data_IF_563631502728
#
_entry.id   IF_563631502728
#
_cell.length_a   1.000
_cell.length_b   1.000
_cell.length_c   1.000
_cell.angle_alpha   90.00
_cell.angle_beta   90.00
_cell.angle_gamma   90.00
#
_symmetry.space_group_name_H-M   'P 1'
#
loop_
_entity.id
_entity.type
_entity.pdbx_description
1 polymer ?
#
# COMPACT_ATOMS: atom_id res chain seq x y z
N UNK A 1 -6.03 66.78 36.25
CA UNK A 1 -5.07 66.52 35.04
C UNK A 1 -4.19 65.43 34.55
N UNK A 2 -5.22 65.21 33.10
CA UNK A 2 -4.10 64.82 31.57
C UNK A 2 -4.41 63.34 32.13
N UNK A 3 -5.93 62.70 31.70
CA UNK A 3 -6.04 61.62 30.79
C UNK A 3 -6.25 61.48 29.15
N UNK A 4 -5.05 60.65 28.78
CA UNK A 4 -4.94 60.94 26.74
C UNK A 4 -6.37 60.12 26.53
N UNK A 5 -6.93 61.23 25.91
CA UNK A 5 -7.83 59.94 24.86
C UNK A 5 -7.53 59.35 23.94
N UNK A 6 -8.08 57.86 23.76
CA UNK A 6 -7.94 56.51 23.41
C UNK A 6 -9.03 56.33 22.52
N UNK A 7 -9.83 57.13 21.89
CA UNK A 7 -10.81 57.79 20.82
C UNK A 7 -10.87 56.99 19.69
N UNK A 8 -9.75 56.55 19.78
CA UNK A 8 -8.84 56.03 18.29
C UNK A 8 -8.55 54.66 17.70
N UNK A 9 -9.26 53.92 18.30
CA UNK A 9 -9.55 52.81 17.65
C UNK A 9 -10.69 51.58 17.58
N UNK A 10 -11.44 52.09 17.15
CA UNK A 10 -13.12 51.32 17.42
C UNK A 10 -13.22 51.19 15.67
N UNK A 11 -12.05 50.77 15.06
CA UNK A 11 -11.96 50.52 13.44
C UNK A 11 -11.23 49.08 13.79
N UNK A 12 -11.75 48.07 13.76
CA UNK A 12 -11.36 46.72 13.10
C UNK A 12 -12.15 45.62 13.27
N UNK A 13 -12.85 45.00 14.44
CA UNK A 13 -13.57 44.03 15.14
C UNK A 13 -14.52 43.67 13.72
N UNK A 14 -15.37 44.77 13.29
CA UNK A 14 -16.62 44.36 12.11
C UNK A 14 -16.00 44.60 10.91
N UNK A 15 -14.69 44.90 10.59
CA UNK A 15 -13.68 45.08 8.82
C UNK A 15 -13.30 43.35 8.96
N UNK A 16 -12.69 42.68 10.32
CA UNK A 16 -12.23 41.38 9.84
C UNK A 16 -13.27 40.53 10.30
N UNK A 17 -14.87 40.49 10.42
CA UNK A 17 -15.46 39.89 10.43
C UNK A 17 -15.91 39.69 9.05
N UNK A 18 -16.12 40.92 8.59
CA UNK A 18 -16.47 40.82 6.79
C UNK A 18 -15.70 40.80 5.83
N UNK A 19 -14.24 40.67 6.15
CA UNK A 19 -12.86 40.45 5.70
C UNK A 19 -13.11 38.63 5.57
N UNK A 20 -13.49 38.38 6.50
CA UNK A 20 -13.38 36.77 6.84
C UNK A 20 -14.52 35.96 6.03
N UNK A 21 -16.24 36.77 6.60
CA UNK A 21 -17.10 36.48 5.81
C UNK A 21 -17.05 36.45 4.14
N UNK A 22 -16.25 37.24 3.79
CA UNK A 22 -15.89 37.37 1.89
C UNK A 22 -15.26 36.47 1.48
N UNK A 23 -14.25 35.72 2.49
CA UNK A 23 -13.25 35.35 2.19
C UNK A 23 -13.52 33.72 2.49
N UNK A 24 -14.38 33.69 3.29
CA UNK A 24 -15.24 32.22 3.71
C UNK A 24 -16.43 32.26 2.23
N UNK A 25 -16.81 33.10 1.50
CA UNK A 25 -18.02 32.91 0.61
C UNK A 25 -17.29 32.51 -0.44
N UNK A 26 -15.97 33.37 -0.98
CA UNK A 26 -15.19 33.23 -1.62
C UNK A 26 -14.87 32.14 -1.91
N UNK A 27 -14.37 31.30 -0.58
CA UNK A 27 -13.83 29.95 -0.42
C UNK A 27 -14.89 28.96 -0.88
N UNK A 28 -15.93 29.22 -0.87
CA UNK A 28 -17.27 28.13 -0.80
C UNK A 28 -17.57 28.28 -2.37
N UNK A 29 -17.64 29.32 -3.16
CA UNK A 29 -18.20 29.59 -4.36
C UNK A 29 -16.81 29.30 -5.36
N UNK A 30 -15.92 29.24 -5.24
CA UNK A 30 -14.72 28.61 -5.28
C UNK A 30 -14.41 27.05 -5.10
N UNK A 31 -15.29 26.42 -4.01
CA UNK A 31 -15.13 25.18 -3.49
C UNK A 31 -16.18 24.87 -5.04
N UNK A 32 -17.31 25.58 -5.12
CA UNK A 32 -18.71 24.81 -5.70
C UNK A 32 -18.48 24.70 -7.30
N UNK A 33 -17.86 26.40 -7.52
CA UNK A 33 -16.98 25.40 -8.68
C UNK A 33 -16.13 25.18 -9.47
N UNK A 34 -15.48 24.85 -8.49
CA UNK A 34 -14.33 23.62 -8.45
C UNK A 34 -15.06 22.17 -8.94
N UNK A 35 -15.98 22.07 -7.83
CA UNK A 35 -16.60 21.06 -7.73
C UNK A 35 -17.59 20.65 -9.19
N UNK A 36 -17.98 21.79 -9.84
CA UNK A 36 -18.66 21.99 -10.82
C UNK A 36 -17.92 21.44 -12.09
N UNK A 37 -17.19 21.90 -12.05
CA UNK A 37 -15.73 21.40 -13.21
C UNK A 37 -15.03 19.76 -13.39
N UNK A 38 -15.51 19.59 -11.80
CA UNK A 38 -15.20 18.05 -12.16
C UNK A 38 -16.04 17.24 -12.30
N UNK A 39 -17.26 17.40 -11.98
CA UNK A 39 -18.80 17.37 -12.48
C UNK A 39 -19.20 16.80 -13.68
N UNK A 40 -18.17 17.63 -14.37
CA UNK A 40 -18.41 17.54 -15.96
C UNK A 40 -17.85 16.33 -17.12
N UNK A 41 -16.66 16.09 -16.60
CA UNK A 41 -16.24 14.44 -16.78
C UNK A 41 -16.06 13.06 -15.85
N UNK A 42 -17.02 12.12 -16.24
CA UNK A 42 -17.66 10.87 -15.46
C UNK A 42 -16.01 10.69 -15.43
N UNK A 43 -15.10 10.20 -15.97
CA UNK A 43 -13.82 9.98 -15.52
C UNK A 43 -12.90 10.09 -14.39
N UNK A 44 -13.42 11.73 -14.46
CA UNK A 44 -12.69 12.13 -13.13
C UNK A 44 -13.14 12.45 -12.26
N UNK A 45 -14.77 12.18 -12.71
CA UNK A 45 -15.41 11.83 -11.16
C UNK A 45 -15.70 10.50 -10.32
N UNK A 46 -15.36 9.56 -10.96
CA UNK A 46 -15.03 8.47 -10.67
C UNK A 46 -14.13 8.43 -10.20
N UNK A 47 -12.48 8.75 -10.50
CA UNK A 47 -11.82 8.78 -10.09
C UNK A 47 -11.48 9.20 -8.57
N UNK A 48 -12.18 10.90 -8.67
CA UNK A 48 -12.18 11.40 -7.27
C UNK A 48 -12.73 10.42 -6.08
N UNK A 49 -14.17 10.23 -6.48
CA UNK A 49 -15.27 9.94 -5.56
C UNK A 49 -14.82 8.26 -5.17
N UNK A 50 -13.68 7.75 -6.15
CA UNK A 50 -13.20 6.09 -5.84
C UNK A 50 -11.82 6.63 -4.88
N UNK A 51 -11.44 7.71 -5.44
CA UNK A 51 -10.26 7.82 -4.10
C UNK A 51 -10.48 8.20 -2.34
N UNK A 52 -11.79 8.86 -2.79
CA UNK A 52 -12.51 9.80 -1.36
C UNK A 52 -12.98 8.43 -0.80
N UNK A 53 -13.66 7.51 -1.42
CA UNK A 53 -13.99 6.38 -0.65
C UNK A 53 -12.81 5.13 -0.37
N UNK A 54 -12.21 5.05 -1.32
CA UNK A 54 -10.95 4.24 -0.92
C UNK A 54 -10.27 4.52 0.08
N UNK A 55 -9.34 6.32 0.10
CA UNK A 55 -9.04 6.73 1.86
C UNK A 55 -9.75 6.49 2.73
N UNK A 56 -11.15 6.84 2.57
CA UNK A 56 -12.17 6.96 4.17
C UNK A 56 -12.14 4.81 4.46
N UNK A 57 -12.12 4.08 3.39
CA UNK A 57 -12.39 2.91 3.65
C UNK A 57 -11.04 2.30 4.04
N UNK A 58 -9.62 2.58 3.80
CA UNK A 58 -8.72 2.35 4.15
C UNK A 58 -7.98 3.23 5.31
N UNK A 59 -9.20 4.20 5.98
CA UNK A 59 -8.41 4.88 6.90
C UNK A 59 -9.05 4.13 8.66
N UNK A 60 -9.86 3.20 8.62
CA UNK A 60 -9.59 2.96 9.43
C UNK A 60 -8.69 1.34 9.58
N UNK A 61 -8.36 0.87 8.58
CA UNK A 61 -7.98 -0.28 8.49
C UNK A 61 -6.23 0.50 9.24
N UNK A 62 -5.79 1.51 8.60
CA UNK A 62 -4.92 2.16 9.74
C UNK A 62 -4.93 2.10 11.24
N UNK A 63 -5.82 2.25 11.85
CA UNK A 63 -5.71 1.95 13.01
C UNK A 63 -5.33 0.26 13.96
N UNK A 64 -5.49 -0.39 12.85
CA UNK A 64 -5.33 -1.74 13.33
C UNK A 64 -3.46 -1.84 13.67
N UNK A 65 -2.77 -1.61 13.56
CA UNK A 65 -1.55 -1.67 13.92
C UNK A 65 -1.50 -0.75 15.31
N UNK A 66 -2.51 0.45 15.66
CA UNK A 66 -2.22 1.22 17.01
C UNK A 66 -3.10 0.47 18.22
N UNK A 67 -4.33 -0.37 17.76
CA UNK A 67 -4.42 -1.57 18.66
C UNK A 67 -3.76 -2.09 18.72
N UNK A 68 -2.76 -2.87 18.09
CA UNK A 68 -2.22 -4.22 18.26
C UNK A 68 -0.93 -3.36 19.17
N UNK A 69 -0.05 -2.34 19.10
CA UNK A 69 0.78 -1.73 19.47
C UNK A 69 0.60 -1.35 21.26
N UNK A 70 -1.13 -0.76 21.24
CA UNK A 70 -1.45 -0.51 22.20
C UNK A 70 -2.22 -1.73 23.36
N UNK A 71 -2.16 -2.53 22.75
CA UNK A 71 -2.94 -4.16 23.24
C UNK A 71 -1.74 -4.76 23.66
N UNK A 72 -0.67 -5.02 22.96
CA UNK A 72 0.19 -6.11 22.91
C UNK A 72 1.82 -5.19 23.08
N UNK A 73 1.93 -4.93 22.69
CA UNK A 73 3.29 -3.69 23.07
C UNK A 73 4.12 -4.23 22.08
N UNK A 74 5.58 -4.62 22.67
CA UNK A 74 6.63 -4.82 21.76
C UNK A 74 6.74 -6.10 22.87
N UNK A 75 6.92 -7.27 22.07
CA UNK A 75 7.98 -8.49 22.80
C UNK A 75 8.09 -9.41 21.60
N UNK A 76 8.19 -10.98 21.79
CA UNK A 76 9.11 -11.70 21.52
C UNK A 76 7.49 -12.43 20.24
N UNK A 77 6.43 -12.67 21.49
CA UNK A 77 5.21 -12.21 20.45
C UNK A 77 4.68 -12.37 20.00
N UNK A 78 4.83 -10.48 20.27
CA UNK A 78 4.31 -9.94 18.85
C UNK A 78 5.49 -9.73 18.04
N UNK A 79 6.68 -9.63 17.32
CA UNK A 79 7.76 -10.16 16.51
C UNK A 79 7.09 -11.26 15.76
N UNK A 80 6.76 -12.37 16.59
CA UNK A 80 6.22 -13.87 16.39
C UNK A 80 5.22 -13.68 14.95
N UNK A 81 3.86 -12.31 15.57
CA UNK A 81 3.38 -12.31 14.75
C UNK A 81 3.37 -11.37 13.60
N UNK A 82 4.14 -10.42 13.87
CA UNK A 82 4.50 -9.33 13.03
C UNK A 82 5.38 -10.43 11.75
N UNK A 83 5.72 -11.09 11.97
CA UNK A 83 7.02 -11.37 11.42
C UNK A 83 5.91 -13.06 10.06
N UNK A 84 5.26 -13.88 11.12
CA UNK A 84 3.86 -14.18 10.75
C UNK A 84 3.09 -13.81 9.02
N UNK A 85 2.72 -12.67 9.79
CA UNK A 85 1.55 -11.83 8.96
C UNK A 85 2.48 -10.84 8.07
N UNK A 86 3.50 -10.72 7.82
CA UNK A 86 4.75 -10.45 7.07
C UNK A 86 4.91 -11.51 5.89
N UNK A 87 4.74 -12.72 6.65
CA UNK A 87 5.04 -13.56 5.09
C UNK A 87 3.59 -13.76 4.46
N UNK A 88 2.54 -13.90 5.29
CA UNK A 88 0.67 -14.07 4.85
C UNK A 88 0.56 -12.87 4.01
N UNK A 89 1.38 -11.25 4.22
CA UNK A 89 1.09 -10.36 3.34
C UNK A 89 2.18 -10.33 2.03
N UNK A 90 3.28 -11.26 2.04
CA UNK A 90 4.29 -11.20 1.09
C UNK A 90 3.14 -11.86 -0.38
N UNK A 91 3.23 -13.02 0.33
CA UNK A 91 1.78 -13.88 -0.33
C UNK A 91 1.06 -13.40 -0.68
N UNK A 92 -0.02 -12.77 0.00
CA UNK A 92 -1.18 -12.04 -0.35
C UNK A 92 -1.03 -10.95 -1.45
N UNK A 93 0.45 -10.37 -1.22
CA UNK A 93 0.45 -9.29 -1.95
C UNK A 93 0.80 -9.59 -3.51
N UNK A 94 1.74 -10.76 -3.93
CA UNK A 94 1.81 -11.24 -5.20
C UNK A 94 0.93 -11.69 -6.13
N UNK A 95 -0.14 -11.74 -5.07
CA UNK A 95 -1.42 -13.09 -5.78
C UNK A 95 -2.48 -11.87 -5.87
N UNK A 96 -2.71 -11.27 -4.85
CA UNK A 96 -4.09 -10.86 -4.93
C UNK A 96 -4.76 -9.24 -5.67
N UNK A 97 -3.98 -8.58 -5.68
CA UNK A 97 -3.50 -7.15 -6.63
C UNK A 97 -3.58 -7.63 -8.45
N UNK A 98 -2.44 -8.56 -8.42
CA UNK A 98 -2.23 -9.19 -9.66
C UNK A 98 -3.75 -9.77 -10.56
N UNK A 99 -4.39 -10.20 -9.56
CA UNK A 99 -5.85 -11.24 -10.09
C UNK A 99 -6.53 -9.99 -9.93
N UNK A 100 -7.03 -9.27 -9.07
CA UNK A 100 -7.64 -8.08 -9.55
C UNK A 100 -7.46 -7.17 -10.67
N UNK A 101 -6.41 -6.89 -11.40
CA UNK A 101 -5.65 -6.04 -12.28
C UNK A 101 -6.27 -7.31 -13.76
N UNK A 102 -5.77 -8.32 -13.16
CA UNK A 102 -6.32 -8.94 -14.46
C UNK A 102 -7.43 -9.51 -15.29
N UNK A 103 -8.07 -9.48 -14.21
CA UNK A 103 -9.48 -10.13 -14.30
C UNK A 103 -10.55 -9.25 -14.87
N UNK A 104 -10.14 -7.89 -15.18
CA UNK A 104 -11.27 -7.17 -15.87
C UNK A 104 -11.36 -7.00 -16.69
N UNK A 105 -10.38 -6.84 -17.81
CA UNK A 105 -10.06 -7.09 -19.18
C UNK A 105 -11.29 -8.00 -19.28
N UNK A 106 -10.67 -9.36 -18.68
CA UNK A 106 -11.46 -10.98 -19.42
C UNK A 106 -12.65 -10.70 -19.14
N UNK A 107 -13.19 -9.92 -17.53
CA UNK A 107 -14.78 -10.10 -17.46
C UNK A 107 -15.74 -9.04 -18.56
N UNK A 108 -14.74 -7.75 -19.02
CA UNK A 108 -15.04 -6.84 -20.24
C UNK A 108 -15.29 -7.64 -21.25
N UNK A 109 -14.13 -8.75 -21.53
CA UNK A 109 -14.31 -9.32 -22.75
C UNK A 109 -15.58 -10.71 -22.87
N UNK A 110 -15.76 -10.97 -22.20
CA UNK A 110 -16.56 -11.60 -21.70
C UNK A 110 -18.05 -11.31 -22.08
N UNK A 111 -18.12 -9.92 -21.39
CA UNK A 111 -19.16 -9.65 -21.27
C UNK A 111 -19.41 -8.95 -22.98
N UNK A 112 -18.86 -8.28 -23.64
CA UNK A 112 -18.88 -8.17 -24.96
C UNK A 112 -19.06 -9.19 -25.98
N UNK A 113 -18.63 -10.70 -25.88
CA UNK A 113 -18.93 -11.82 -26.98
C UNK A 113 -20.04 -12.68 -25.99
N UNK A 114 -21.01 -12.21 -25.02
CA UNK A 114 -22.12 -13.31 -24.22
C UNK A 114 -21.89 -14.53 -23.57
N UNK A 115 -20.52 -14.53 -23.23
CA UNK A 115 -20.23 -15.67 -22.65
C UNK A 115 -20.60 -15.83 -21.16
N UNK A 116 -20.74 -16.55 -20.07
CA UNK A 116 -21.27 -16.53 -18.60
C UNK A 116 -20.09 -16.25 -18.19
N UNK A 117 -20.11 -15.42 -17.35
CA UNK A 117 -19.52 -14.29 -16.34
C UNK A 117 -19.76 -15.31 -15.38
N UNK A 118 -20.50 -15.70 -15.16
CA UNK A 118 -20.24 -16.49 -13.65
C UNK A 118 -19.72 -17.94 -13.45
N UNK A 119 -20.14 -18.81 -14.63
CA UNK A 119 -19.10 -19.52 -14.80
C UNK A 119 -17.53 -19.71 -15.17
N UNK A 120 -17.13 -18.34 -15.34
CA UNK A 120 -16.27 -17.69 -16.01
C UNK A 120 -15.15 -17.57 -14.43
N UNK A 121 -16.05 -16.61 -13.38
CA UNK A 121 -15.41 -16.14 -12.37
C UNK A 121 -15.66 -17.85 -11.31
N UNK A 122 -16.24 -18.41 -11.40
CA UNK A 122 -16.57 -19.56 -10.71
C UNK A 122 -15.08 -20.22 -10.87
N UNK A 123 -14.48 -20.68 -12.25
CA UNK A 123 -13.43 -21.12 -12.36
C UNK A 123 -12.78 -20.66 -12.27
N UNK A 124 -12.10 -19.48 -12.02
CA UNK A 124 -10.67 -18.52 -11.44
C UNK A 124 -10.99 -18.93 -9.93
N UNK A 125 -12.24 -18.81 -9.32
CA UNK A 125 -12.24 -19.19 -8.20
C UNK A 125 -12.03 -20.47 -8.04
N UNK A 126 -12.21 -21.52 -8.36
CA UNK A 126 -12.21 -23.46 -7.75
C UNK A 126 -10.77 -23.79 -8.46
N UNK A 127 -10.23 -23.00 -9.52
CA UNK A 127 -9.12 -23.80 -10.16
C UNK A 127 -8.20 -22.97 -9.23
N UNK A 128 -8.04 -21.69 -8.93
CA UNK A 128 -7.23 -20.98 -8.44
C UNK A 128 -6.55 -21.42 -7.26
N UNK A 129 -8.16 -21.59 -6.47
CA UNK A 129 -8.20 -21.85 -5.24
C UNK A 129 -6.93 -23.50 -5.10
N UNK A 130 -6.91 -24.35 -5.86
CA UNK A 130 -6.16 -25.61 -6.07
C UNK A 130 -5.11 -25.24 -5.80
N UNK A 131 -4.56 -24.26 -7.00
CA UNK A 131 -3.05 -24.02 -6.79
C UNK A 131 -2.43 -22.92 -5.92
N UNK A 132 -3.32 -21.96 -5.15
CA UNK A 132 -3.12 -21.81 -3.77
C UNK A 132 -3.19 -22.26 -2.49
N UNK A 133 -4.00 -23.38 -2.62
CA UNK A 133 -3.23 -24.19 -1.67
C UNK A 133 -2.34 -25.04 -1.62
N UNK A 134 -2.19 -25.64 -2.56
CA UNK A 134 -1.37 -26.19 -3.19
C UNK A 134 0.13 -25.63 -2.74
N UNK A 135 0.55 -24.15 -3.12
CA UNK A 135 1.59 -23.60 -2.81
C UNK A 135 1.49 -23.45 -1.27
N UNK A 136 0.41 -23.27 -0.51
CA UNK A 136 0.29 -22.32 0.82
C UNK A 136 1.07 -23.73 1.81
N UNK A 137 0.45 -25.01 0.87
CA UNK A 137 0.85 -26.24 2.15
C UNK A 137 2.33 -26.54 1.16
N UNK A 138 2.76 -26.26 0.26
CA UNK A 138 4.04 -26.45 0.03
C UNK A 138 5.01 -25.96 0.85
N UNK A 139 4.44 -24.35 1.39
CA UNK A 139 5.47 -23.76 1.94
C UNK A 139 5.09 -23.68 3.24
N UNK A 140 4.30 -23.90 3.67
CA UNK A 140 3.93 -24.22 5.79
C UNK A 140 5.40 -25.74 5.67
N UNK A 141 5.39 -26.85 5.00
CA UNK A 141 6.29 -27.82 5.34
C UNK A 141 7.55 -27.33 4.78
N UNK A 142 7.90 -25.93 4.03
CA UNK A 142 9.41 -26.27 4.36
C UNK A 142 9.56 -24.44 4.97
N UNK A 143 8.59 -23.85 5.72
CA UNK A 143 8.62 -22.30 6.31
C UNK A 143 9.82 -23.13 7.26
N UNK A 144 9.27 -23.88 8.10
CA UNK A 144 9.82 -24.17 9.85
C UNK A 144 11.56 -24.52 9.50
N UNK A 145 12.20 -25.15 8.21
CA UNK A 145 13.54 -25.26 8.41
C UNK A 145 14.06 -24.46 7.64
N UNK A 146 13.69 -23.65 6.89
CA UNK A 146 13.91 -22.81 6.20
C UNK A 146 14.14 -21.02 7.43
N UNK A 147 13.30 -20.93 7.98
CA UNK A 147 13.28 -19.78 9.00
C UNK A 147 14.14 -20.00 10.30
N UNK A 148 14.84 -21.33 10.77
CA UNK A 148 15.40 -21.57 11.61
C UNK A 148 16.79 -21.57 11.49
N UNK A 149 17.11 -20.81 9.56
CA UNK A 149 18.61 -20.79 9.10
C UNK A 149 18.74 -18.99 9.24
N UNK A 150 17.27 -18.45 8.51
CA UNK A 150 17.70 -17.34 8.15
C UNK A 150 17.00 -16.51 9.28
N UNK A 151 16.52 -16.83 10.40
CA UNK A 151 16.17 -16.04 11.34
C UNK A 151 16.74 -16.20 12.89
N UNK A 152 17.24 -15.33 13.62
CA UNK A 152 17.82 -15.56 15.07
C UNK A 152 16.67 -15.96 15.96
N UNK A 153 15.18 -16.12 15.51
CA UNK A 153 14.27 -16.52 16.83
C UNK A 153 14.39 -17.69 17.71
N UNK A 154 14.34 -17.87 18.83
CA UNK A 154 14.49 -18.59 19.59
C UNK A 154 13.33 -19.97 19.39
N UNK A 155 13.58 -21.06 20.05
CA UNK A 155 12.71 -22.19 19.35
C UNK A 155 11.50 -21.98 19.37
N UNK A 156 11.00 -21.20 20.86
CA UNK A 156 9.22 -21.31 21.53
C UNK A 156 9.22 -20.12 20.47
N UNK A 157 9.33 -19.04 20.15
CA UNK A 157 9.10 -17.94 19.23
C UNK A 157 8.88 -18.55 17.81
N UNK A 158 9.89 -19.14 17.09
CA UNK A 158 9.66 -20.36 15.93
C UNK A 158 8.64 -21.42 15.84
N UNK A 159 8.41 -21.58 17.43
CA UNK A 159 7.06 -22.47 17.38
C UNK A 159 5.65 -21.45 16.96
N UNK A 160 6.02 -20.54 18.14
CA UNK A 160 4.46 -19.33 17.78
C UNK A 160 4.32 -18.91 16.34
N UNK A 161 5.46 -18.85 15.69
CA UNK A 161 5.56 -18.41 14.08
C UNK A 161 5.03 -19.34 13.37
N UNK A 162 5.16 -20.68 13.49
CA UNK A 162 4.37 -21.90 12.85
C UNK A 162 2.67 -21.83 13.36
N UNK A 163 2.38 -21.64 14.64
CA UNK A 163 1.22 -21.77 14.97
C UNK A 163 0.29 -20.65 14.39
N UNK A 164 0.72 -19.33 14.34
CA UNK A 164 0.55 -18.21 13.65
C UNK A 164 0.13 -18.01 12.21
N UNK A 165 0.81 -19.00 11.28
CA UNK A 165 1.42 -18.94 10.12
C UNK A 165 0.15 -19.84 9.79
N UNK A 166 -0.31 -21.08 10.66
CA UNK A 166 -1.09 -21.85 10.09
C UNK A 166 -2.87 -21.47 10.43
N UNK A 167 -2.77 -20.52 11.47
CA UNK A 167 -3.95 -20.08 11.92
C UNK A 167 -4.64 -18.98 10.62
N UNK A 168 -2.91 -18.42 10.44
CA UNK A 168 -3.34 -16.61 9.13
C UNK A 168 -3.33 -17.60 7.87
N UNK A 169 -2.95 -18.92 7.84
CA UNK A 169 -2.73 -19.58 6.28
C UNK A 169 -4.08 -18.72 5.41
N UNK A 170 -5.11 -19.35 6.03
CA UNK A 170 -7.00 -19.38 5.08
C UNK A 170 -6.72 -17.89 4.41
N UNK A 171 -5.96 -16.69 5.02
CA UNK A 171 -6.05 -15.42 4.73
C UNK A 171 -5.50 -14.98 3.52
N UNK A 172 -4.72 -15.68 2.91
CA UNK A 172 -4.23 -16.04 1.65
C UNK A 172 -5.00 -15.88 0.26
N UNK A 173 -6.13 -17.24 0.90
CA UNK A 173 -7.16 -17.68 -0.08
C UNK A 173 -8.25 -16.53 -0.09
N UNK A 174 -8.47 -15.86 0.79
CA UNK A 174 -9.82 -14.69 0.90
C UNK A 174 -9.17 -13.47 0.69
N UNK A 175 -8.04 -13.14 0.47
CA UNK A 175 -7.79 -11.98 0.49
C UNK A 175 -7.93 -12.33 -1.28
N UNK A 176 -7.27 -13.29 -1.67
CA UNK A 176 -6.80 -13.55 -3.54
C UNK A 176 -8.63 -13.64 -4.00
N UNK A 177 -9.53 -14.19 -3.15
CA UNK A 177 -10.88 -14.27 -3.27
C UNK A 177 -11.55 -12.78 -3.07
N UNK A 178 -11.64 -12.54 -2.64
CA UNK A 178 -11.82 -10.50 -2.24
C UNK A 178 -11.38 -10.27 -3.24
N UNK A 179 -10.27 -10.35 -3.79
CA UNK A 179 -9.63 -9.39 -4.87
C UNK A 179 -10.16 -9.60 -6.37
N UNK A 180 -10.75 -11.04 -6.56
CA UNK A 180 -11.30 -11.26 -7.70
C UNK A 180 -12.71 -10.99 -7.47
N UNK A 181 -13.60 -11.14 -6.58
CA UNK A 181 -14.88 -9.63 -6.54
C UNK A 181 -14.55 -8.54 -6.71
N UNK A 182 -13.38 -7.96 -6.29
CA UNK A 182 -13.42 -6.45 -6.35
C UNK A 182 -12.84 -5.81 -7.80
N UNK A 183 -12.38 -7.13 -9.03
CA UNK A 183 -11.93 -7.00 -9.59
C UNK A 183 -13.34 -7.26 -10.44
N UNK A 184 -14.50 -7.71 -10.28
CA UNK A 184 -15.34 -8.31 -11.02
C UNK A 184 -16.39 -7.02 -10.85
N UNK A 185 -16.32 -6.50 -9.57
CA UNK A 185 -17.67 -4.99 -9.34
C UNK A 185 -16.93 -3.72 -10.21
N UNK A 186 -15.21 -3.88 -10.14
CA UNK A 186 -14.82 -2.60 -10.85
C UNK A 186 -14.35 -2.84 -12.49
N UNK A 187 -15.27 -4.42 -13.22
CA UNK A 187 -15.51 -4.26 -14.47
C UNK A 187 -17.10 -4.27 -14.87
N UNK A 188 -17.35 -4.27 -13.64
CA UNK A 188 -19.03 -3.64 -13.82
C UNK A 188 -19.28 -2.05 -13.13
N UNK A 189 -18.06 -1.54 -13.08
CA UNK A 189 -18.37 -0.24 -12.55
C UNK A 189 -18.88 0.40 -11.30
N UNK A 190 -18.90 -0.93 -10.42
CA UNK A 190 -19.12 -0.62 -9.29
C UNK A 190 -18.42 -0.34 -8.33
N UNK A 191 -17.36 0.82 -8.40
CA UNK A 191 -16.13 1.15 -7.72
C UNK A 191 -16.58 1.13 -5.79
N UNK A 192 -17.36 1.56 -5.49
CA UNK A 192 -17.66 2.25 -4.37
C UNK A 192 -17.71 0.76 -3.13
N UNK A 193 -18.19 -0.34 -3.50
CA UNK A 193 -18.00 -1.23 -2.77
C UNK A 193 -16.65 -2.09 -2.50
N UNK A 194 -16.26 -2.24 -3.59
CA UNK A 194 -14.47 -2.32 -3.20
C UNK A 194 -13.93 -1.69 -2.56
N UNK A 195 -13.64 0.03 -2.42
CA UNK A 195 -13.39 1.29 -1.43
C UNK A 195 -13.71 0.61 -0.45
N UNK A 196 -15.01 0.91 -0.34
CA UNK A 196 -15.33 0.71 1.25
C UNK A 196 -15.36 -0.52 2.09
N UNK A 197 -15.29 -1.24 1.30
CA UNK A 197 -15.47 -3.01 1.86
C UNK A 197 -14.00 -3.42 3.31
N UNK A 198 -12.87 -2.71 3.07
CA UNK A 198 -11.49 -2.78 4.10
C UNK A 198 -12.39 -2.28 5.05
N UNK A 199 -13.13 -1.44 5.18
CA UNK A 199 -13.79 -1.01 6.55
C UNK A 199 -14.10 -2.07 7.52
N UNK A 200 -15.33 -2.83 6.69
CA UNK A 200 -15.72 -3.77 7.36
C UNK A 200 -14.92 -4.88 7.74
N UNK A 201 -13.96 -4.84 7.45
CA UNK A 201 -12.39 -6.07 7.42
C UNK A 201 -11.96 -5.48 8.87
N UNK A 202 -11.53 -4.41 9.13
CA UNK A 202 -11.11 -3.38 9.98
C UNK A 202 -12.10 -3.37 11.37
N UNK A 203 -13.25 -3.15 10.96
CA UNK A 203 -14.26 -3.37 12.19
C UNK A 203 -14.04 -4.15 13.16
N UNK A 204 -14.56 -5.59 12.05
CA UNK A 204 -14.44 -6.78 13.05
C UNK A 204 -13.21 -7.15 12.98
N UNK A 205 -12.11 -6.98 12.72
CA UNK A 205 -10.98 -7.63 12.94
C UNK A 205 -10.73 -6.66 14.81
N UNK A 206 -10.71 -5.35 14.82
CA UNK A 206 -10.64 -4.89 15.82
C UNK A 206 -11.51 -5.38 17.01
N UNK A 207 -12.85 -5.49 16.48
CA UNK A 207 -13.83 -6.06 17.24
C UNK A 207 -13.50 -7.50 17.82
N UNK A 208 -12.86 -8.38 17.16
CA UNK A 208 -12.45 -10.00 17.41
C UNK A 208 -11.12 -9.74 18.92
N UNK A 209 -10.08 -8.81 18.09
CA UNK A 209 -9.81 -8.65 18.36
C UNK A 209 -9.32 -8.00 20.47
N UNK A 210 -10.11 -7.05 20.01
CA UNK A 210 -10.47 -6.42 21.26
C UNK A 210 -10.84 -7.34 22.48
N UNK A 211 -12.14 -8.37 21.97
CA UNK A 211 -12.90 -9.24 22.75
C UNK A 211 -12.13 -10.30 23.04
N UNK A 212 -10.89 -10.74 22.74
CA UNK A 212 -10.55 -12.14 22.69
C UNK A 212 -8.94 -12.26 23.30
N UNK A 213 -8.27 -10.53 23.36
CA UNK A 213 -6.82 -10.20 22.88
C UNK A 213 -6.45 -10.76 24.13
N UNK A 214 -7.52 -10.99 25.55
CA UNK A 214 -6.68 -11.15 26.93
C UNK A 214 -6.48 -12.85 27.54
N UNK A 215 -7.80 -13.15 26.79
CA UNK A 215 -7.90 -14.96 26.52
C UNK A 215 -6.67 -15.36 25.56
N UNK A 216 -6.86 -15.18 24.73
CA UNK A 216 -6.12 -15.74 23.64
C UNK A 216 -4.53 -15.34 23.00
N UNK A 217 -4.53 -13.91 23.85
CA UNK A 217 -2.95 -13.34 23.49
C UNK A 217 -3.06 -12.85 21.77
N UNK A 218 -1.68 -12.96 21.17
CA UNK A 218 -1.42 -12.78 19.74
C UNK A 218 -2.14 -13.61 19.05
N UNK A 219 -2.86 -14.58 19.45
CA UNK A 219 -3.50 -15.50 18.49
C UNK A 219 -4.77 -15.30 18.12
N UNK A 220 -5.41 -13.72 18.83
CA UNK A 220 -6.68 -13.12 18.62
C UNK A 220 -6.55 -12.32 17.69
N UNK A 221 -5.25 -11.93 17.19
CA UNK A 221 -4.66 -10.42 15.98
C UNK A 221 -5.21 -11.82 14.67
N UNK A 222 -4.24 -13.03 14.55
CA UNK A 222 -4.39 -13.77 14.24
C UNK A 222 -5.96 -14.26 13.81
N UNK A 223 -7.17 -14.44 14.35
CA UNK A 223 -8.46 -14.83 14.03
C UNK A 223 -9.02 -13.45 14.09
N UNK A 224 -8.57 -12.28 14.28
CA UNK A 224 -9.16 -11.30 14.16
C UNK A 224 -9.23 -10.98 12.52
N UNK A 225 -7.94 -10.64 11.90
CA UNK A 225 -7.75 -11.17 10.42
C UNK A 225 -8.33 -11.72 9.47
N UNK A 226 -8.62 -13.30 9.82
CA UNK A 226 -9.37 -14.24 8.88
C UNK A 226 -10.84 -13.82 9.31
N UNK A 227 -11.37 -13.28 10.26
CA UNK A 227 -12.54 -13.65 10.39
C UNK A 227 -13.47 -11.64 9.96
N UNK A 228 -12.20 -11.09 10.12
CA UNK A 228 -12.51 -9.86 9.31
C UNK A 228 -12.49 -10.03 7.57
N UNK A 229 -11.37 -10.58 7.08
CA UNK A 229 -11.19 -10.83 5.90
C UNK A 229 -12.69 -11.65 5.28
N UNK A 230 -12.85 -13.05 6.15
CA UNK A 230 -14.16 -13.70 5.61
C UNK A 230 -15.52 -13.19 5.67
N UNK A 231 -15.85 -12.08 6.27
CA UNK A 231 -16.57 -10.96 6.48
C UNK A 231 -16.80 -10.71 5.54
N UNK A 232 -15.61 -9.74 5.00
CA UNK A 232 -15.81 -8.95 3.91
C UNK A 232 -15.76 -9.58 2.61
N UNK A 233 -15.38 -10.50 2.18
CA UNK A 233 -15.52 -11.60 1.05
C UNK A 233 -16.72 -11.82 0.93
N UNK A 234 -17.71 -12.49 2.12
CA UNK A 234 -19.12 -12.92 2.39
C UNK A 234 -19.88 -10.97 1.98
N UNK A 235 -19.46 -9.89 2.26
CA UNK A 235 -20.62 -9.04 2.28
C UNK A 235 -20.38 -8.85 1.09
N UNK A 236 -18.85 -8.39 0.07
CA UNK A 236 -19.09 -8.76 -1.32
C UNK A 236 -19.47 -9.26 -2.05
N UNK A 237 -19.71 -10.75 -1.57
CA UNK A 237 -20.40 -11.97 -2.61
C UNK A 237 -21.73 -11.58 -2.10
N UNK A 238 -22.38 -11.00 -1.20
CA UNK A 238 -23.69 -10.71 -0.76
C UNK A 238 -24.20 -9.05 -2.20
N UNK A 239 -22.97 -8.38 -2.38
CA UNK A 239 -23.73 -7.12 -2.59
C UNK A 239 -23.48 -8.07 -4.35
N UNK A 240 -22.74 -8.81 -5.16
CA UNK A 240 -22.74 -9.57 -6.68
C UNK A 240 -24.63 -10.13 -6.63
N UNK A 241 -24.55 -10.98 -5.39
CA UNK A 241 -26.14 -11.48 -5.75
C UNK A 241 -27.26 -10.40 -5.56
N UNK A 242 -26.98 -9.63 -4.80
CA UNK A 242 -28.11 -8.31 -4.48
C UNK A 242 -28.37 -8.02 -5.93
N UNK A 243 -26.79 -7.01 -6.57
CA UNK A 243 -26.99 -6.62 -8.11
C UNK A 243 -27.63 -7.21 -8.97
N UNK A 244 -27.59 -8.83 -8.49
CA UNK A 244 -28.07 -9.65 -9.60
C UNK A 244 -26.90 -9.84 -11.21
N UNK A 245 -25.31 -9.13 -11.00
CA UNK A 245 -24.94 -8.90 -12.56
C UNK A 245 -24.65 -10.51 -13.03
N UNK A 246 -24.58 -11.66 -11.87
CA UNK A 246 -24.55 -12.95 -12.58
C UNK A 246 -24.73 -14.17 -11.79
N UNK A 247 -24.66 -15.28 -11.96
CA UNK A 247 -24.88 -16.67 -10.88
C UNK A 247 -23.70 -16.50 -10.72
N UNK A 248 -22.98 -17.09 -10.19
CA UNK A 248 -21.74 -17.99 -9.45
C UNK A 248 -21.83 -18.96 -9.76
N UNK A 249 -20.68 -19.72 -10.41
CA UNK A 249 -20.89 -21.31 -10.55
C UNK A 249 -19.57 -21.78 -10.34
N UNK A 250 -19.27 -22.22 -9.44
CA UNK A 250 -17.62 -22.63 -8.67
C UNK A 250 -17.73 -24.50 -9.49
N UNK A 251 -16.92 -24.37 -10.64
CA UNK A 251 -16.34 -25.14 -11.33
C UNK A 251 -14.78 -25.48 -11.29
N UNK A 252 -14.74 -26.38 -11.72
CA UNK A 252 -13.27 -26.89 -12.34
C UNK A 252 -12.97 -27.18 -13.53
N UNK A 253 -13.22 -26.30 -14.31
CA UNK A 253 -13.34 -26.44 -16.15
C UNK A 253 -11.93 -25.77 -16.48
N UNK A 254 -10.90 -26.36 -16.89
CA UNK A 254 -9.60 -25.51 -17.54
C UNK A 254 -10.07 -25.09 -18.75
N UNK A 255 -10.70 -23.99 -19.40
CA UNK A 255 -11.22 -23.29 -20.48
C UNK A 255 -9.87 -22.81 -20.75
N UNK A 256 -9.64 -22.58 -22.48
CA UNK A 256 -8.93 -21.77 -23.32
C UNK A 256 -8.95 -20.17 -22.75
N UNK A 257 -9.66 -19.65 -22.20
CA UNK A 257 -9.74 -18.30 -21.31
C UNK A 257 -9.57 -18.34 -20.22
N UNK A 258 -9.36 -19.24 -19.13
CA UNK A 258 -8.49 -19.45 -18.27
C UNK A 258 -7.15 -19.91 -18.20
N UNK A 259 -6.55 -20.89 -18.87
CA UNK A 259 -5.11 -20.75 -19.27
C UNK A 259 -4.84 -19.70 -19.54
N UNK A 260 -5.38 -18.23 -20.87
CA UNK A 260 -4.46 -17.40 -20.98
C UNK A 260 -4.68 -16.48 -19.32
N UNK A 261 -5.53 -16.83 -19.08
CA UNK A 261 -5.84 -15.69 -18.03
C UNK A 261 -4.78 -16.32 -16.48
N UNK A 262 -4.56 -17.02 -16.26
CA UNK A 262 -3.65 -17.59 -15.15
C UNK A 262 -2.42 -17.55 -15.95
N UNK A 263 -1.90 -17.32 -17.09
CA UNK A 263 -0.45 -17.12 -18.39
C UNK A 263 -0.50 -15.52 -18.01
N UNK A 264 -1.27 -14.88 -18.22
CA UNK A 264 -0.94 -13.62 -18.05
C UNK A 264 -0.81 -12.77 -16.23
N UNK A 265 -1.39 -13.34 -15.42
CA UNK A 265 -1.43 -13.53 -13.84
C UNK A 265 0.12 -13.73 -13.94
N UNK A 266 0.24 -14.94 -13.78
CA UNK A 266 1.70 -15.20 -13.26
C UNK A 266 2.77 -14.65 -14.02
N UNK A 267 3.10 -14.26 -15.57
CA UNK A 267 4.08 -12.75 -15.56
C UNK A 267 4.03 -11.92 -14.51
N UNK A 268 2.74 -11.50 -14.26
CA UNK A 268 2.50 -10.41 -13.28
C UNK A 268 3.48 -10.44 -11.81
N UNK A 269 2.52 -11.66 -11.25
CA UNK A 269 2.75 -11.99 -10.30
C UNK A 269 4.83 -12.14 -10.06
N UNK A 270 5.65 -12.85 -10.98
CA UNK A 270 7.06 -12.52 -11.08
C UNK A 270 7.39 -11.43 -10.68
N UNK A 271 6.73 -10.20 -11.31
CA UNK A 271 7.73 -8.76 -10.64
C UNK A 271 6.75 -8.76 -9.58
N UNK A 272 5.61 -8.63 -8.79
CA UNK A 272 5.42 -8.32 -7.60
C UNK A 272 6.76 -9.67 -6.55
N UNK A 273 7.00 -10.11 -6.59
CA UNK A 273 7.63 -11.21 -6.25
C UNK A 273 8.89 -9.84 -5.80
N UNK A 274 9.52 -9.72 -6.59
CA UNK A 274 10.53 -8.29 -6.75
C UNK A 274 10.40 -7.36 -5.63
N UNK A 275 9.10 -6.97 -5.62
CA UNK A 275 8.95 -6.31 -5.01
C UNK A 275 8.26 -6.59 -3.22
N UNK A 276 7.79 -7.18 -3.10
CA UNK A 276 7.34 -7.57 -1.71
C UNK A 276 8.59 -8.81 -1.11
N UNK A 277 9.30 -9.09 -1.77
CA UNK A 277 10.44 -9.57 -1.11
C UNK A 277 11.13 -8.52 0.33
N UNK A 278 11.47 -7.91 0.17
CA UNK A 278 12.55 -7.26 0.55
C UNK A 278 11.94 -6.35 1.74
N UNK A 279 10.50 -5.92 2.34
CA UNK A 279 10.03 -6.42 3.85
C UNK A 279 10.37 -7.58 4.35
N UNK A 280 10.27 -8.48 3.87
CA UNK A 280 10.32 -9.54 4.38
C UNK A 280 12.06 -9.88 5.05
N UNK A 281 13.03 -9.53 4.41
CA UNK A 281 14.44 -9.81 4.23
C UNK A 281 14.23 -8.85 5.62
N UNK A 282 14.02 -7.65 5.02
CA UNK A 282 13.92 -6.35 6.54
C UNK A 282 13.74 -6.93 8.19
N UNK A 283 12.61 -8.17 7.94
CA UNK A 283 12.31 -8.58 9.35
C UNK A 283 12.88 -9.56 9.73
N UNK A 284 13.22 -10.03 8.69
CA UNK A 284 14.15 -11.62 9.03
C UNK A 284 15.69 -10.95 9.86
N UNK A 285 16.26 -10.14 9.03
CA UNK A 285 17.68 -9.16 9.42
C UNK A 285 16.92 -8.84 10.83
N UNK A 286 16.25 -7.62 10.93
CA UNK A 286 15.70 -7.67 12.51
C UNK A 286 15.75 -8.36 13.44
N UNK A 287 15.44 -9.78 13.35
CA UNK A 287 15.35 -10.82 14.02
C UNK A 287 16.58 -10.77 14.51
N UNK A 288 17.51 -10.73 13.85
CA UNK A 288 18.71 -11.36 14.15
C UNK A 288 19.56 -9.70 15.74
N UNK A 289 18.75 -8.76 15.74
CA UNK A 289 18.81 -7.64 16.70
C UNK A 289 18.34 -8.11 17.90
N UNK A 290 18.25 -7.64 18.80
CA UNK A 290 17.39 -7.65 20.36
C UNK A 290 15.68 -8.06 20.24
N UNK A 291 15.03 -8.57 21.21
CA UNK A 291 13.75 -8.58 20.83
C UNK A 291 13.06 -8.30 20.95
N UNK A 292 11.73 -7.77 20.07
CA UNK A 292 11.52 -6.60 20.41
C UNK A 292 11.67 -5.59 18.60
N UNK A 293 12.41 -6.08 17.57
CA UNK A 293 13.28 -5.40 17.02
C UNK A 293 11.86 -5.24 15.22
N UNK A 294 11.78 -6.33 15.77
CA UNK A 294 10.78 -6.68 14.39
C UNK A 294 9.28 -5.79 14.46
N UNK A 295 8.74 -5.83 16.14
CA UNK A 295 8.00 -5.02 16.15
C UNK A 295 8.29 -3.78 16.07
N UNK A 296 9.21 -3.16 16.41
CA UNK A 296 10.21 -1.69 16.53
C UNK A 296 9.84 -1.03 15.16
N UNK A 297 9.86 -1.91 14.17
CA UNK A 297 10.26 -1.64 12.45
C UNK A 297 8.95 -1.90 11.94
N UNK A 298 8.18 -2.79 12.31
CA UNK A 298 6.86 -3.06 12.01
C UNK A 298 5.89 -1.28 11.81
N UNK A 299 5.98 -0.91 13.71
CA UNK A 299 5.44 -0.08 13.97
C UNK A 299 6.04 1.22 13.39
N UNK A 300 7.39 1.62 12.97
CA UNK A 300 7.90 2.81 12.11
C UNK A 300 7.45 2.43 10.90
N UNK A 301 7.26 1.45 10.38
CA UNK A 301 6.90 1.27 8.58
C UNK A 301 5.37 1.35 8.56
N UNK A 302 4.41 1.16 9.74
CA UNK A 302 3.49 1.53 9.61
C UNK A 302 2.82 2.96 9.10
N UNK A 303 3.47 3.47 10.18
CA UNK A 303 3.45 5.33 10.60
C UNK A 303 4.13 5.66 8.86
N UNK A 304 5.16 5.53 8.71
CA UNK A 304 5.47 5.76 7.15
C UNK A 304 4.41 5.01 6.00
N UNK A 305 4.09 4.49 6.10
CA UNK A 305 3.08 4.01 4.77
C UNK A 305 1.58 5.12 4.92
N UNK A 306 1.50 5.97 6.09
CA UNK A 306 0.23 6.53 5.96
C UNK A 306 0.15 7.72 4.94
N UNK A 307 1.39 8.45 5.28
CA UNK A 307 1.86 9.87 4.09
C UNK A 307 2.01 9.59 2.63
N UNK A 308 2.93 7.91 2.53
CA UNK A 308 2.92 7.56 1.57
C UNK A 308 1.80 7.04 1.23
N UNK A 309 0.43 6.31 1.25
CA UNK A 309 -0.77 6.13 0.95
C UNK A 309 -1.43 7.25 0.05
N UNK A 310 -1.60 8.59 1.39
CA UNK A 310 -2.42 9.75 0.86
C UNK A 310 -1.49 10.47 -0.08
N UNK A 311 -0.69 10.29 -0.36
CA UNK A 311 -0.32 11.08 -1.66
C UNK A 311 0.16 10.42 -2.60
N UNK A 312 0.19 9.06 -2.49
CA UNK A 312 0.21 8.52 -3.96
C UNK A 312 -1.31 8.05 -4.45
N UNK A 313 -2.33 8.14 -3.63
CA UNK A 313 -3.83 8.03 -4.26
C UNK A 313 -4.31 8.93 -4.59
N UNK A 314 -4.53 10.37 -4.96
CA UNK A 314 -4.46 11.55 -5.32
C UNK A 314 -3.31 11.91 -6.56
N UNK A 315 -2.17 12.18 -6.40
CA UNK A 315 -1.48 12.46 -7.57
C UNK A 315 -0.86 11.61 -8.50
N UNK A 316 -0.95 10.17 -8.18
CA UNK A 316 -0.51 9.03 -9.00
C UNK A 316 -1.64 8.61 -10.04
N UNK A 317 -2.74 8.49 -9.82
CA UNK A 317 -3.70 8.52 -10.71
C UNK A 317 -4.25 9.79 -11.66
N UNK A 318 -3.69 11.33 -11.13
CA UNK A 318 -4.18 12.29 -12.19
C UNK A 318 -2.51 12.49 -13.16
N UNK A 319 -1.45 12.17 -12.45
CA UNK A 319 -0.08 12.20 -13.45
C UNK A 319 0.02 11.41 -14.58
N UNK A 320 -0.55 9.52 -14.18
CA UNK A 320 -0.19 8.77 -15.67
C UNK A 320 -1.32 8.94 -16.42
N UNK A 321 -2.88 9.19 -16.14
CA UNK A 321 -3.73 9.35 -17.27
C UNK A 321 -3.24 10.75 -18.42
N UNK A 322 -2.55 11.85 -17.13
CA UNK A 322 -2.22 12.96 -18.13
C UNK A 322 -1.11 12.42 -19.19
N UNK A 323 0.06 11.90 -18.92
CA UNK A 323 1.01 11.49 -19.75
C UNK A 323 0.84 10.50 -20.48
N UNK A 324 0.10 9.24 -20.34
CA UNK A 324 -0.83 8.43 -21.36
C UNK A 324 -1.45 9.39 -22.48
N UNK A 325 -2.50 10.06 -22.26
CA UNK A 325 -2.91 10.86 -23.23
C UNK A 325 -2.04 11.86 -24.19
N UNK A 326 -1.19 12.44 -23.35
CA UNK A 326 -0.19 13.38 -23.93
C UNK A 326 1.18 13.07 -25.19
N UNK A 327 1.33 11.52 -24.92
CA UNK A 327 2.03 10.27 -25.53
C UNK A 327 1.17 10.61 -26.54
N UNK A 328 0.23 10.38 -26.69
CA UNK A 328 -0.37 9.74 -27.96
C UNK A 328 -0.93 11.00 -28.84
N UNK A 329 -0.96 12.43 -27.91
CA UNK A 329 -1.22 13.22 -28.92
C UNK A 329 -0.04 14.32 -29.21
N UNK A 330 1.24 14.06 -28.55
CA UNK A 330 2.48 15.23 -28.85
C UNK A 330 3.52 14.29 -28.91
N UNK A 331 3.67 12.90 -29.38
CA UNK A 331 4.86 12.09 -29.19
C UNK A 331 6.10 12.04 -27.65
N UNK A 332 7.05 11.35 -27.64
CA UNK A 332 8.02 11.23 -26.17
C UNK A 332 8.75 11.95 -25.99
N UNK A 333 8.51 13.85 -26.88
CA UNK A 333 9.67 14.66 -26.85
C UNK A 333 9.49 15.44 -25.55
N UNK A 334 7.90 15.92 -25.53
CA UNK A 334 7.61 16.36 -24.41
C UNK A 334 7.27 16.07 -23.20
N UNK A 335 7.27 14.37 -22.75
CA UNK A 335 7.35 13.76 -21.66
C UNK A 335 8.57 13.90 -20.54
N UNK A 336 9.56 14.08 -21.06
CA UNK A 336 10.74 14.42 -20.34
C UNK A 336 10.62 15.65 -19.41
N UNK A 337 10.08 16.67 -19.76
CA UNK A 337 10.04 18.21 -19.39
C UNK A 337 8.46 17.84 -18.61
N UNK A 338 7.38 17.32 -18.80
CA UNK A 338 6.46 17.08 -17.92
C UNK A 338 7.10 16.01 -16.47
N UNK A 339 7.48 14.91 -16.63
CA UNK A 339 8.19 14.61 -15.57
C UNK A 339 8.87 15.07 -14.50
N UNK A 340 9.90 16.23 -15.52
CA UNK A 340 10.97 16.73 -14.62
C UNK A 340 10.03 18.05 -13.48
N UNK A 341 8.71 18.27 -14.49
CA UNK A 341 8.05 19.37 -13.74
C UNK A 341 7.50 18.75 -12.53
N UNK A 342 6.88 17.70 -12.39
CA UNK A 342 6.52 17.16 -11.67
C UNK A 342 6.85 16.18 -10.75
N UNK A 343 8.32 15.98 -10.81
CA UNK A 343 9.22 15.48 -9.67
C UNK A 343 9.90 16.45 -9.09
N UNK A 344 9.84 17.62 -9.66
CA UNK A 344 10.50 19.03 -9.20
C UNK A 344 9.34 19.27 -7.81
N UNK A 345 8.18 19.59 -8.84
CA UNK A 345 6.61 19.90 -7.85
C UNK A 345 5.97 19.43 -7.03
N UNK A 346 6.14 18.02 -7.01
CA UNK A 346 5.82 17.01 -6.14
C UNK A 346 6.83 16.72 -4.97
N UNK A 347 8.11 16.80 -5.40
CA UNK A 347 9.57 16.35 -4.78
C UNK A 347 9.65 17.29 -3.62
N UNK A 348 9.57 18.71 -4.00
CA UNK A 348 9.38 19.82 -3.00
C UNK A 348 8.14 19.79 -2.12
N UNK A 349 6.77 19.65 -2.51
CA UNK A 349 6.15 19.32 -1.67
C UNK A 349 6.44 18.50 -0.46
N UNK A 350 6.96 16.95 -1.24
CA UNK A 350 7.11 15.87 0.14
C UNK A 350 8.25 16.04 0.86
N UNK A 351 9.09 16.93 0.19
CA UNK A 351 10.07 17.68 1.21
C UNK A 351 9.95 17.92 2.40
N UNK A 352 8.86 19.49 2.06
CA UNK A 352 8.04 19.81 2.96
C UNK A 352 7.18 19.20 4.05
N UNK A 353 6.72 18.10 3.78
CA UNK A 353 5.92 17.31 4.24
C UNK A 353 6.84 16.65 5.33
N UNK A 354 7.95 15.76 4.87
CA UNK A 354 8.91 15.20 5.58
C UNK A 354 9.28 15.94 6.57
N UNK A 355 10.08 17.24 6.11
CA UNK A 355 10.30 18.31 7.31
C UNK A 355 9.51 18.30 8.69
N UNK A 356 7.74 18.57 8.42
CA UNK A 356 6.95 18.66 9.11
C UNK A 356 6.57 17.59 10.39
N UNK A 357 6.91 16.25 9.26
CA UNK A 357 6.66 14.88 10.13
C UNK A 357 7.71 14.56 10.65
N UNK A 358 8.87 15.24 10.29
CA UNK A 358 10.28 15.08 11.43
C UNK A 358 10.13 15.74 12.57
N UNK A 359 9.82 17.01 12.61
CA UNK A 359 9.43 17.87 13.75
C UNK A 359 8.50 17.25 14.36
N UNK A 360 6.94 16.91 13.95
CA UNK A 360 6.32 16.42 14.94
C UNK A 360 6.60 14.72 15.40
N UNK A 361 7.56 14.21 14.93
CA UNK A 361 8.13 12.77 15.33
C UNK A 361 7.44 12.43 16.37
N UNK A 362 8.38 12.83 17.45
CA UNK A 362 7.93 12.92 19.15
C UNK A 362 6.48 12.40 19.49
N UNK A 363 5.81 13.20 19.36
CA UNK A 363 3.99 14.05 19.72
C UNK A 363 3.52 13.04 18.64
N UNK A 364 3.64 12.44 16.91
CA UNK A 364 2.81 11.48 16.60
C UNK A 364 3.32 10.19 16.90
N UNK A 365 4.37 10.07 17.29
CA UNK A 365 4.34 8.54 18.13
C UNK A 365 4.15 8.07 19.20
N UNK A 366 3.87 9.23 20.21
CA UNK A 366 3.60 9.29 21.77
C UNK A 366 1.84 9.26 21.23
N UNK A 367 1.14 10.10 20.50
CA UNK A 367 -0.23 9.96 20.22
C UNK A 367 -0.70 8.95 18.93
N UNK A 368 0.24 8.31 18.57
CA UNK A 368 -0.11 6.91 18.18
C UNK A 368 -0.01 5.31 19.01
N UNK A 369 1.09 5.37 19.66
CA UNK A 369 1.67 4.43 20.38
C UNK A 369 2.02 4.56 22.06
N UNK A 370 1.35 5.56 22.56
CA UNK A 370 1.75 5.79 24.01
C UNK A 370 0.36 5.40 25.01
N UNK A 371 -0.60 5.29 24.48
CA UNK A 371 -1.58 4.32 25.09
C UNK A 371 -1.14 3.04 25.30
N UNK A 372 -0.56 1.96 26.05
CA UNK A 372 -1.06 0.85 26.51
C UNK A 372 0.70 0.48 26.54
N UNK A 373 1.32 -0.84 26.03
CA UNK A 373 2.09 -1.80 26.77
C UNK A 373 3.39 -1.15 26.24
N UNK A 374 3.16 -0.42 25.32
CA UNK A 374 5.04 0.01 25.24
C UNK A 374 5.69 1.59 25.57
N UNK A 375 6.75 0.91 26.44
CA UNK A 375 7.68 1.30 26.95
C UNK A 375 8.16 2.80 26.52
N UNK A 376 8.23 3.86 27.36
CA UNK A 376 9.25 5.13 26.73
C UNK A 376 10.45 4.84 25.61
N UNK A 377 11.15 3.84 26.42
CA UNK A 377 12.22 3.82 25.57
C UNK A 377 11.86 3.40 24.17
N UNK A 378 11.13 2.24 24.28
CA UNK A 378 11.04 1.62 22.58
C UNK A 378 9.92 2.67 21.63
N UNK A 379 8.95 3.58 22.51
CA UNK A 379 8.64 4.49 21.90
C UNK A 379 9.39 5.78 21.04
N UNK A 380 10.98 5.87 21.42
CA UNK A 380 12.24 6.64 21.44
C UNK A 380 12.63 5.90 20.11
N UNK A 381 12.42 4.85 20.03
CA UNK A 381 13.16 3.46 19.37
C UNK A 381 12.40 3.40 18.01
N UNK A 382 11.18 3.22 17.85
CA UNK A 382 9.90 3.51 17.45
C UNK A 382 10.37 4.93 16.68
N UNK A 383 10.37 5.76 17.30
CA UNK A 383 10.78 7.48 16.83
C UNK A 383 12.12 7.08 15.71
N UNK A 384 12.99 7.14 16.32
CA UNK A 384 14.36 7.05 15.66
C UNK A 384 14.24 6.05 14.36
N UNK A 385 13.39 4.98 14.06
CA UNK A 385 13.66 4.37 13.54
C UNK A 385 11.88 4.83 12.01
N UNK A 386 11.80 5.57 12.61
CA UNK A 386 10.71 6.34 11.65
C UNK A 386 11.46 7.18 11.14
N UNK A 387 12.10 7.95 12.07
CA UNK A 387 13.05 9.32 11.70
C UNK A 387 13.89 8.41 10.27
N UNK A 388 14.50 7.83 10.08
CA UNK A 388 15.46 7.11 9.14
C UNK A 388 14.39 6.88 7.57
N UNK A 389 13.05 6.29 8.21
CA UNK A 389 12.21 6.08 6.81
C UNK A 389 11.90 7.48 6.24
N UNK A 390 11.27 8.51 7.25
CA UNK A 390 10.66 9.88 6.59
C UNK A 390 11.77 10.45 6.11
N UNK A 391 13.46 10.49 6.10
CA UNK A 391 14.30 10.73 5.21
C UNK A 391 14.44 10.32 3.71
N UNK A 392 13.74 8.87 3.73
CA UNK A 392 13.06 8.29 2.52
C UNK A 392 12.02 9.15 1.48
N UNK A 393 11.41 9.60 2.27
CA UNK A 393 9.91 10.01 1.65
C UNK A 393 10.03 10.49 0.46
N UNK A 394 10.77 11.69 0.19
CA UNK A 394 10.58 12.11 -0.53
C UNK A 394 11.48 11.00 -1.97
N UNK A 395 12.35 10.81 -1.80
CA UNK A 395 13.03 9.68 -2.68
C UNK A 395 12.32 8.27 -3.34
N UNK A 396 11.13 8.19 -2.25
CA UNK A 396 10.14 7.18 -2.75
C UNK A 396 9.13 7.81 -2.91
N UNK A 397 8.82 8.60 -3.04
CA UNK A 397 7.71 9.35 -4.06
C UNK A 397 8.31 9.16 -5.08
N UNK A 398 9.27 10.17 -5.37
CA UNK A 398 10.16 10.64 -6.64
C UNK A 398 10.13 9.34 -7.32
N UNK A 399 10.97 7.99 -6.84
CA UNK A 399 11.05 6.88 -7.52
C UNK A 399 9.56 6.12 -8.14
N UNK A 400 8.48 6.43 -7.61
CA UNK A 400 7.59 5.92 -7.70
C UNK A 400 7.22 6.74 -9.43
N UNK A 401 6.95 8.38 -9.48
CA UNK A 401 6.78 8.56 -10.10
C UNK A 401 7.99 8.40 -11.32
N UNK A 402 9.43 7.88 -11.84
CA UNK A 402 9.86 7.72 -12.32
C UNK A 402 9.71 6.16 -13.01
N UNK A 403 9.55 5.11 -11.99
CA UNK A 403 8.83 3.85 -12.31
C UNK A 403 7.72 3.90 -13.45
N UNK A 404 6.63 5.13 -12.78
CA UNK A 404 5.35 5.08 -14.13
C UNK A 404 5.91 5.45 -15.20
N UNK A 405 6.60 6.69 -15.36
CA UNK A 405 7.58 7.01 -16.84
C UNK A 405 8.15 6.25 -17.29
N UNK A 406 8.69 4.99 -16.97
CA UNK A 406 9.38 3.60 -17.49
C UNK A 406 8.33 2.91 -18.41
N UNK A 407 6.93 2.57 -17.28
CA UNK A 407 5.89 1.85 -17.92
C UNK A 407 5.26 2.13 -18.82
N UNK A 408 5.20 3.98 -18.84
CA UNK A 408 4.92 4.47 -20.33
C UNK A 408 5.80 4.00 -21.59
N UNK A 409 7.12 4.33 -21.27
CA UNK A 409 8.12 3.92 -22.04
C UNK A 409 8.15 2.26 -22.39
N UNK A 410 7.36 1.24 -21.75
CA UNK A 410 7.51 -0.11 -22.08
C UNK A 410 8.56 -0.39 -21.76
N UNK A 411 9.32 0.46 -21.19
CA UNK A 411 10.91 -0.10 -19.88
C UNK A 411 10.63 -1.40 -19.25
N UNK A 412 10.01 -2.28 -19.46
CA UNK A 412 9.88 -3.73 -18.34
C UNK A 412 10.96 -4.51 -17.89
N UNK A 413 11.97 -4.72 -18.94
CA UNK A 413 12.86 -5.34 -18.76
C UNK A 413 13.91 -4.95 -17.83
N UNK A 414 14.36 -3.41 -17.92
CA UNK A 414 15.19 -2.60 -17.12
C UNK A 414 14.19 -2.38 -15.53
N UNK A 415 13.25 -2.14 -15.56
CA UNK A 415 12.61 -2.34 -13.87
C UNK A 415 12.71 -3.75 -13.45
N UNK A 416 12.70 -4.47 -14.13
CA UNK A 416 13.14 -5.95 -13.41
C UNK A 416 14.10 -6.35 -12.86
N UNK A 417 15.08 -6.17 -13.84
CA UNK A 417 16.70 -5.81 -13.40
C UNK A 417 16.99 -5.22 -12.60
N UNK A 418 16.47 -3.84 -12.22
CA UNK A 418 16.33 -2.47 -11.35
C UNK A 418 16.41 -3.06 -10.19
N UNK A 419 14.85 -3.97 -9.98
CA UNK A 419 14.35 -4.48 -8.85
C UNK A 419 14.62 -5.54 -7.61
N UNK A 420 15.70 -6.30 -8.82
CA UNK A 420 16.31 -7.31 -8.00
C UNK A 420 17.69 -7.16 -7.78
N UNK A 421 18.76 -5.70 -8.83
CA UNK A 421 19.56 -5.09 -8.01
C UNK A 421 20.08 -4.50 -6.36
N UNK A 422 18.71 -3.58 -6.44
CA UNK A 422 18.46 -3.00 -5.45
C UNK A 422 17.93 -3.83 -4.31
N UNK A 423 17.22 -4.77 -4.36
CA UNK A 423 17.06 -5.68 -3.45
C UNK A 423 18.23 -6.47 -2.83
N UNK A 424 19.45 -6.84 -3.54
CA UNK A 424 20.54 -6.96 -2.82
C UNK A 424 21.40 -6.24 -2.31
N UNK A 425 21.48 -4.84 -3.01
CA UNK A 425 22.20 -3.67 -2.38
C UNK A 425 21.67 -3.71 -0.92
N UNK A 426 19.80 -3.23 -0.72
CA UNK A 426 19.56 -2.99 0.20
C UNK A 426 19.94 -4.74 1.81
N UNK A 427 20.09 -5.44 1.16
CA UNK A 427 20.62 -7.18 1.92
C UNK A 427 22.29 -6.24 2.53
N UNK A 428 23.08 -5.77 1.75
CA UNK A 428 24.34 -5.13 1.71
C UNK A 428 24.04 -4.42 3.33
N UNK A 429 23.42 -3.64 2.49
CA UNK A 429 23.05 -2.04 3.28
C UNK A 429 23.01 -2.34 4.21
N UNK A 430 21.93 -3.06 4.59
CA UNK A 430 21.31 -3.73 6.08
C UNK A 430 22.16 -4.55 6.79
N UNK A 431 22.96 -5.42 6.44
CA UNK A 431 24.04 -6.09 7.04
C UNK A 431 25.04 -4.83 7.61
N UNK A 432 25.72 -4.00 7.12
CA UNK A 432 26.36 -3.25 7.46
C UNK A 432 25.74 -2.01 8.35
N UNK A 433 24.49 -2.11 7.76
CA UNK A 433 23.89 -0.88 9.09
C UNK A 433 23.29 -0.46 10.21
N UNK A 434 22.98 -2.42 10.21
CA UNK A 434 22.13 -2.68 11.44
C UNK A 434 23.62 -3.09 12.44
N UNK A 435 24.59 -3.58 12.36
CA UNK A 435 25.64 -3.34 13.28
C UNK A 435 26.02 -1.92 13.84
N UNK A 436 25.88 -1.07 12.95
CA UNK A 436 26.10 0.47 13.87
C UNK A 436 25.41 0.76 14.34
N UNK A 437 23.91 0.61 13.78
CA UNK A 437 22.70 1.20 14.46
C UNK A 437 21.46 0.60 15.05
N UNK A 438 21.75 -1.21 15.02
CA UNK A 438 20.69 -1.35 15.47
C UNK A 438 19.24 -1.57 14.34
N UNK A 439 18.37 -1.38 14.80
CA UNK A 439 16.92 -1.50 14.37
C UNK A 439 17.27 -0.42 13.08
N UNK A 440 17.25 0.68 13.40
CA UNK A 440 17.16 1.64 12.57
C UNK A 440 18.21 2.27 11.27
N UNK A 441 19.35 0.79 11.37
CA UNK A 441 20.08 0.72 10.44
C UNK A 441 19.37 0.00 9.35
N UNK A 442 18.33 -0.60 9.55
CA UNK A 442 17.35 -1.23 8.19
C UNK A 442 16.77 -0.30 7.68
N UNK A 443 16.09 0.87 8.19
CA UNK A 443 15.42 1.84 7.80
C UNK A 443 16.30 2.95 6.76
N UNK A 444 17.65 2.87 7.45
CA UNK A 444 18.34 3.93 6.67
C UNK A 444 19.11 3.27 5.36
N UNK A 445 19.04 1.98 5.40
CA UNK A 445 19.54 1.37 4.11
C UNK A 445 18.49 1.64 3.67
N UNK A 446 17.02 1.37 3.65
CA UNK A 446 15.92 0.93 2.46
C UNK A 446 16.10 2.77 2.65
N UNK A 447 16.29 3.70 3.43
CA UNK A 447 16.32 5.08 2.40
C UNK A 447 17.46 4.96 1.83
N UNK A 448 18.60 4.92 2.03
CA UNK A 448 19.72 4.98 0.89
C UNK A 448 19.82 4.34 -0.32
N UNK A 449 19.48 3.12 -0.36
CA UNK A 449 18.95 2.31 -1.37
C UNK A 449 18.03 2.63 -2.42
N UNK A 450 17.04 3.72 -1.99
CA UNK A 450 15.53 4.27 -2.23
C UNK A 450 16.20 5.64 -3.11
N UNK A 451 16.89 6.36 -2.34
CA UNK A 451 17.91 7.35 -2.68
C UNK A 451 18.67 7.11 -4.29
N UNK A 452 19.58 5.90 -4.15
CA UNK A 452 20.09 5.70 -5.20
C UNK A 452 19.18 5.39 -6.07
N UNK A 453 18.00 4.14 -6.04
CA UNK A 453 17.35 4.23 -6.84
C UNK A 453 16.71 4.96 -8.31
N UNK A 454 16.46 6.80 -7.41
CA UNK A 454 16.16 7.71 -8.19
C UNK A 454 16.99 8.30 -9.15
N UNK A 455 18.40 7.90 -8.97
CA UNK A 455 19.58 8.17 -9.46
C UNK A 455 19.62 7.44 -10.60
N UNK A 456 19.70 5.73 -10.33
CA UNK A 456 19.34 4.72 -11.49
C UNK A 456 18.14 5.41 -12.28
N UNK A 457 16.88 5.41 -12.16
CA UNK A 457 15.65 5.55 -12.46
C UNK A 457 16.11 7.06 -13.17
N UNK A 458 16.26 8.14 -12.82
CA UNK A 458 16.66 9.28 -13.88
C UNK A 458 17.55 9.25 -14.91
N UNK A 459 18.41 8.48 -14.91
CA UNK A 459 19.85 8.17 -15.82
C UNK A 459 19.26 7.28 -16.51
N UNK A 460 18.42 6.67 -16.38
CA UNK A 460 18.41 5.48 -17.22
C UNK A 460 16.76 5.80 -18.19
N UNK A 461 16.46 6.98 -17.88
CA UNK A 461 14.69 7.63 -18.06
C UNK A 461 15.63 8.49 -19.14
N UNK A 462 15.94 8.94 -19.16
CA UNK A 462 17.25 10.39 -19.86
C UNK A 462 17.63 9.69 -21.06
N UNK A 463 18.43 8.56 -20.80
CA UNK A 463 19.12 7.72 -22.05
C UNK A 463 17.79 7.38 -22.53
N UNK A 464 16.85 6.86 -22.49
CA UNK A 464 15.42 5.63 -23.13
C UNK A 464 14.65 7.11 -24.22
N UNK A 465 14.67 7.99 -23.44
CA UNK A 465 14.20 9.41 -24.01
C UNK A 465 15.32 9.89 -25.06
N UNK A 466 16.57 9.93 -25.07
CA UNK A 466 17.73 9.93 -26.17
C UNK A 466 17.52 9.45 -27.26
N UNK A 467 17.14 8.05 -26.98
CA UNK A 467 17.66 6.82 -27.93
C UNK A 467 15.95 7.18 -29.17
N UNK A 468 15.09 7.17 -28.03
CA UNK A 468 13.66 7.34 -29.37
C UNK A 468 13.67 8.61 -30.04
N UNK A 469 14.42 9.79 -29.69
CA UNK A 469 14.29 11.03 -30.22
C UNK A 469 15.42 10.95 -31.72
N UNK A 470 16.41 9.80 -31.47
CA UNK A 470 17.34 9.63 -32.36
C UNK A 470 16.90 8.52 -33.49
N UNK A 471 16.02 7.59 -33.29
CA UNK A 471 15.21 7.18 -33.82
C UNK A 471 14.35 7.96 -34.67
N UNK A 472 13.51 9.12 -34.34
CA UNK A 472 12.89 9.54 -35.11
C UNK A 472 13.48 10.68 -36.02
N UNK A 473 14.33 10.93 -35.89
CA UNK A 473 15.17 11.99 -36.74
C UNK A 473 15.76 11.11 -37.46
N UNK A 474 16.50 9.92 -37.66
CA UNK A 474 16.75 8.90 -38.63
C UNK A 474 15.38 8.12 -39.42
N UNK A 475 13.91 8.36 -39.21
CA UNK A 475 13.13 7.86 -39.61
C UNK A 475 12.35 8.91 -40.76
#
# INVERSE_FOLDING_TARGET
PDCPDLSGNRVRLDDLDRLRQGIFERLKLWFVKFWKIFRGHPLIWDTVTTTGWSTIGKSIGFLIPFFIAAWFGVSSETDAFVFAYGLILFLSNIFAPVVENVIVPFIAEARKNGQDVGRFIGNVLGIGSIGLLVLEVAALLVVKPVLSVVTDFDPRTLNLIYSLLLETSPLVLLLVWTSILNGTLNAYKKFVFPAVSPAFRAIINIGIIFSLRDQMGVHAIALGYVVGELSRLLILFGVIRWLRLFKLRISFHLTARLRRFFRTASYQTVGMVAVWFKPIVDRAMASWLAVGSVSVLYYADRLYIIPITFIATGLMATTLSHWSIRRYEMGSGRLGADVRRVVITVGLITVFITVFLIVLRRPIVYLAYGRGAITPDLMNEVGRVWFFYLLGLPFYIVARIYIQAHLVLKNTRFLMIYAFGLNGLGIIGNYILMNIMGVAGIALSTTSVTALSVVFLSYMLTRKLKKEREVIMIT
#
